data_IF_810104838538
#
_entry.id   IF_810104838538
#
_cell.length_a   1.000
_cell.length_b   1.000
_cell.length_c   1.000
_cell.angle_alpha   90.00
_cell.angle_beta   90.00
_cell.angle_gamma   90.00
#
_symmetry.space_group_name_H-M   'P 1'
#
loop_
_entity.id
_entity.type
_entity.pdbx_description
1 polymer ?
#
# COMPACT_ATOMS: atom_id res chain seq x y z
N UNK A 1 -7.92 23.05 -4.04
CA UNK A 1 -8.62 22.00 -2.84
C UNK A 1 -7.29 21.22 -2.14
N UNK A 2 -7.70 21.04 -1.23
CA UNK A 2 -6.75 20.16 -0.22
C UNK A 2 -7.18 18.60 -0.70
N UNK A 3 -6.36 17.77 -1.07
CA UNK A 3 -6.96 16.55 -1.72
C UNK A 3 -6.17 16.00 -0.45
N UNK A 4 -6.40 15.53 0.88
CA UNK A 4 -6.27 14.19 1.63
C UNK A 4 -6.19 13.17 0.59
N UNK A 5 -5.34 12.29 1.19
CA UNK A 5 -5.56 10.56 0.30
C UNK A 5 -5.40 9.84 1.75
N UNK A 6 -6.23 8.90 1.70
CA UNK A 6 -6.61 8.35 2.98
C UNK A 6 -6.30 6.80 2.39
N UNK A 7 -5.12 5.37 2.93
CA UNK A 7 -4.90 4.82 2.28
C UNK A 7 -4.92 3.21 3.72
N UNK A 8 -5.55 2.43 3.36
CA UNK A 8 -5.53 1.33 4.33
C UNK A 8 -4.81 0.00 3.80
N UNK A 9 -3.49 -0.33 4.43
CA UNK A 9 -3.11 -1.19 4.37
C UNK A 9 -3.27 -2.60 5.43
N UNK A 10 -3.65 -3.86 4.39
CA UNK A 10 -4.04 -4.79 5.45
C UNK A 10 -3.77 -6.38 4.95
N UNK A 11 -3.49 -7.20 6.22
CA UNK A 11 -2.64 -8.29 5.70
C UNK A 11 -3.16 -9.07 6.78
N UNK A 12 -2.06 -10.28 6.65
CA UNK A 12 -1.28 -11.00 8.37
C UNK A 12 -0.17 -10.71 8.58
N UNK A 13 0.19 -10.91 9.62
CA UNK A 13 1.64 -10.62 10.48
C UNK A 13 2.44 -11.78 9.50
N UNK A 14 3.38 -10.76 9.19
CA UNK A 14 5.16 -11.21 8.65
C UNK A 14 4.43 -11.12 6.88
N UNK A 15 3.67 -10.67 6.42
CA UNK A 15 3.65 -10.16 5.12
C UNK A 15 4.11 -8.94 4.51
N UNK A 16 4.62 -7.92 5.49
CA UNK A 16 5.04 -6.74 5.39
C UNK A 16 4.17 -5.43 5.72
N UNK A 17 3.15 -5.48 5.48
CA UNK A 17 2.32 -4.45 6.16
C UNK A 17 2.50 -3.29 6.44
N UNK A 18 3.31 -3.09 7.78
CA UNK A 18 4.32 -2.12 8.22
C UNK A 18 5.21 -1.43 7.75
N UNK A 19 6.14 -2.35 6.51
CA UNK A 19 7.32 -1.84 5.90
C UNK A 19 6.53 -1.31 4.96
N UNK A 20 4.95 -1.74 4.23
CA UNK A 20 4.72 -1.56 3.01
C UNK A 20 4.13 0.23 3.27
N UNK A 21 3.34 0.27 4.96
CA UNK A 21 2.97 1.62 5.16
C UNK A 21 4.34 2.64 5.16
N UNK A 22 5.47 2.60 5.71
CA UNK A 22 6.62 3.13 6.34
C UNK A 22 7.00 3.30 4.56
N UNK A 23 6.88 2.62 3.62
CA UNK A 23 7.42 2.95 2.56
C UNK A 23 6.85 3.33 1.62
N UNK A 24 5.00 3.65 1.72
CA UNK A 24 3.67 4.66 1.23
C UNK A 24 4.23 6.01 2.20
N UNK A 25 4.29 6.24 3.06
CA UNK A 25 4.27 7.55 4.00
C UNK A 25 5.97 8.42 4.12
N UNK A 26 6.49 7.35 3.85
CA UNK A 26 7.97 7.99 3.81
C UNK A 26 7.73 8.59 2.17
N UNK A 27 7.49 7.82 0.91
CA UNK A 27 7.16 8.56 -0.12
C UNK A 27 6.33 9.85 -0.19
N UNK A 28 5.44 10.20 -0.18
CA UNK A 28 4.57 10.81 0.42
C UNK A 28 5.47 12.04 1.05
N UNK A 29 5.91 11.78 2.07
CA UNK A 29 6.57 12.74 2.95
C UNK A 29 7.59 13.49 2.18
N UNK A 30 8.32 12.97 1.42
CA UNK A 30 9.57 12.88 0.57
C UNK A 30 9.10 13.93 -0.43
N UNK A 31 7.20 13.42 -1.26
CA UNK A 31 6.83 14.63 -1.92
C UNK A 31 6.02 15.54 -1.38
N UNK A 32 6.90 15.73 -0.05
CA UNK A 32 6.45 17.31 0.62
C UNK A 32 5.13 17.35 1.11
N UNK A 33 4.38 16.46 1.25
CA UNK A 33 2.94 16.23 1.78
C UNK A 33 3.40 15.82 3.40
N UNK A 34 2.13 16.72 4.23
CA UNK A 34 2.14 16.49 5.51
C UNK A 34 1.59 14.70 6.09
N UNK A 35 1.95 14.09 6.30
CA UNK A 35 1.60 12.67 6.83
C UNK A 35 1.52 12.17 8.24
N UNK A 36 0.37 11.24 8.37
CA UNK A 36 0.11 10.74 9.94
C UNK A 36 0.00 9.07 9.32
N UNK A 37 0.62 7.99 10.22
CA UNK A 37 0.27 6.56 10.15
C UNK A 37 -0.52 6.38 11.53
N UNK A 38 -1.42 5.25 11.52
CA UNK A 38 -1.69 4.58 12.40
C UNK A 38 -1.41 2.86 11.95
N UNK A 39 -1.61 2.47 13.17
CA UNK A 39 -1.17 0.93 13.10
C UNK A 39 -2.34 0.34 14.37
N UNK A 40 -2.87 -0.91 13.43
CA UNK A 40 -4.11 -1.28 14.07
C UNK A 40 -3.47 -2.79 14.21
N UNK A 41 -2.70 -3.18 15.55
CA UNK A 41 -2.61 -4.50 15.42
C UNK A 41 -3.40 -5.18 16.37
N UNK A 42 -3.61 -6.31 16.29
CA UNK A 42 -4.15 -7.54 17.22
C UNK A 42 -2.92 -8.07 17.72
N UNK A 43 -3.67 -8.75 19.58
CA UNK A 43 -2.65 -8.97 20.03
C UNK A 43 -1.50 -10.26 19.43
N UNK A 44 -2.09 -11.22 18.25
CA UNK A 44 -1.26 -11.89 17.59
C UNK A 44 -0.77 -10.94 16.47
N UNK A 45 0.50 -11.25 16.86
CA UNK A 45 1.58 -10.86 15.68
C UNK A 45 2.10 -11.77 14.58
N UNK A 46 1.67 -12.87 14.42
CA UNK A 46 2.17 -13.64 13.35
C UNK A 46 0.70 -14.78 13.07
N UNK A 47 0.42 -14.45 11.99
CA UNK A 47 -0.67 -15.13 11.25
C UNK A 47 -2.20 -14.72 11.82
N UNK A 48 -1.77 -13.14 12.46
CA UNK A 48 -3.16 -12.93 12.70
C UNK A 48 -3.76 -11.29 12.22
N UNK A 49 -4.72 -10.73 12.08
CA UNK A 49 -5.06 -9.96 11.04
C UNK A 49 -3.86 -8.23 11.63
N UNK A 50 -3.90 -7.64 10.59
CA UNK A 50 -2.77 -6.50 10.66
C UNK A 50 -3.52 -5.45 9.33
N UNK A 51 -4.06 -4.40 10.51
CA UNK A 51 -3.71 -3.04 9.18
C UNK A 51 -3.18 -2.11 9.67
N UNK A 52 -3.09 -0.78 8.88
CA UNK A 52 -2.37 0.45 8.97
C UNK A 52 -2.78 1.17 8.41
N UNK A 53 -3.15 2.20 8.68
CA UNK A 53 -3.66 3.51 7.86
C UNK A 53 -2.99 4.37 7.58
N UNK A 54 -3.00 5.25 6.40
CA UNK A 54 -1.46 6.10 6.22
C UNK A 54 -2.60 7.14 5.29
N UNK A 55 -2.36 8.85 6.05
CA UNK A 55 -3.38 9.24 5.28
C UNK A 55 -1.88 10.72 5.22
N UNK A 56 -2.29 11.01 3.90
CA UNK A 56 -1.43 12.46 3.58
C UNK A 56 -2.03 13.60 2.84
N UNK A 57 -1.45 14.88 2.61
CA UNK A 57 -1.89 15.74 1.88
C UNK A 57 -1.00 17.28 2.20
N UNK A 58 -1.64 18.00 2.18
CA UNK A 58 -1.00 19.45 2.90
C UNK A 58 -1.29 19.85 4.61
N UNK A 59 -2.22 19.24 5.02
CA UNK A 59 -2.40 18.89 6.01
C UNK A 59 -3.51 17.90 6.54
N UNK A 60 -2.56 17.51 7.47
CA UNK A 60 -3.47 16.17 7.89
C UNK A 60 -3.65 16.58 9.71
N UNK A 61 -4.67 15.83 10.22
CA UNK A 61 -5.47 16.28 11.55
C UNK A 61 -5.07 15.07 12.59
N UNK A 62 -5.65 14.04 11.84
CA UNK A 62 -5.67 12.98 12.33
C UNK A 62 -5.11 11.60 11.55
N UNK A 63 -4.23 10.45 12.49
CA UNK A 63 -3.89 9.54 11.78
C UNK A 63 -4.60 8.37 11.60
N UNK A 64 -6.14 8.51 11.56
CA UNK A 64 -6.74 7.14 11.27
C UNK A 64 -7.57 7.49 10.31
N UNK A 65 -7.81 6.46 9.61
CA UNK A 65 -8.76 7.02 8.41
C UNK A 65 -10.54 6.44 8.87
N UNK A 66 -11.42 7.45 8.71
CA UNK A 66 -12.83 6.80 9.30
C UNK A 66 -13.20 5.98 8.28
N UNK A 67 -14.01 4.71 8.43
CA UNK A 67 -15.10 3.97 7.72
C UNK A 67 -15.49 4.58 6.54
N UNK A 68 -15.36 3.65 5.37
CA UNK A 68 -15.75 4.59 3.99
C UNK A 68 -15.39 5.42 3.71
N UNK A 69 -14.17 5.99 4.19
CA UNK A 69 -12.94 7.12 3.63
C UNK A 69 -11.90 6.55 2.87
N UNK A 70 -11.43 5.38 2.91
CA UNK A 70 -10.53 4.92 2.24
C UNK A 70 -10.34 5.26 0.90
N UNK A 71 -9.36 5.91 0.34
CA UNK A 71 -9.25 6.06 -1.47
C UNK A 71 -8.62 4.62 -2.10
N UNK A 72 -8.00 4.20 -1.39
CA UNK A 72 -7.06 2.63 -1.83
C UNK A 72 -6.87 2.03 -0.41
N UNK A 73 -7.69 0.83 -0.54
CA UNK A 73 -7.01 -0.64 0.10
C UNK A 73 -6.61 -1.41 -0.23
N UNK A 74 -5.15 -1.45 0.35
CA UNK A 74 -3.99 -2.34 -0.19
C UNK A 74 -4.31 -3.75 0.87
N UNK A 75 -4.39 -4.85 -0.11
CA UNK A 75 -4.73 -5.97 1.06
C UNK A 75 -3.10 -6.86 0.48
N UNK A 76 -1.84 -7.58 1.23
CA UNK A 76 -1.63 -8.34 0.84
C UNK A 76 -1.77 -9.80 0.91
N UNK A 77 -3.41 -9.86 1.74
CA UNK A 77 -3.53 -11.49 1.74
C UNK A 77 -5.13 -11.22 1.60
N UNK A 78 -5.50 -11.70 0.42
CA UNK A 78 -7.03 -12.49 0.13
C UNK A 78 -8.44 -12.18 1.21
N UNK A 79 -7.84 -13.43 2.36
CA UNK A 79 -8.26 -13.41 3.41
C UNK A 79 -8.89 -11.76 3.69
N UNK A 80 -7.99 -11.12 3.78
CA UNK A 80 -7.95 -9.48 4.50
C UNK A 80 -9.19 -8.66 3.62
N UNK A 81 -9.87 -8.96 2.61
CA UNK A 81 -10.09 -8.87 1.64
C UNK A 81 -11.51 -8.25 2.61
N UNK A 82 -12.59 -8.97 2.73
CA UNK A 82 -14.11 -8.41 3.20
C UNK A 82 -14.01 -8.02 4.35
N UNK A 83 -12.84 -8.57 5.21
CA UNK A 83 -12.99 -8.01 6.69
C UNK A 83 -12.74 -6.68 6.76
N UNK A 84 -11.69 -6.13 5.24
CA UNK A 84 -11.18 -4.15 5.97
C UNK A 84 -12.19 -3.51 4.77
N UNK A 85 -13.25 -4.63 3.74
CA UNK A 85 -14.08 -3.70 2.82
C UNK A 85 -15.07 -2.48 2.97
N UNK A 86 -15.26 -2.42 4.24
CA UNK A 86 -15.90 -1.30 5.16
C UNK A 86 -15.23 -0.05 5.07
N UNK A 87 -13.75 -0.21 5.25
CA UNK A 87 -13.32 1.28 4.98
C UNK A 87 -13.18 2.14 4.10
N UNK A 88 -13.60 1.19 2.70
CA UNK A 88 -12.94 1.32 1.55
C UNK A 88 -14.19 2.55 1.10
N UNK A 89 -14.36 3.73 0.30
CA UNK A 89 -15.02 4.49 -0.15
C UNK A 89 -15.92 4.48 -1.47
N UNK A 90 -17.22 4.29 -1.76
CA UNK A 90 -17.29 4.43 -2.89
C UNK A 90 -16.64 4.79 -4.14
N UNK A 91 -16.38 3.82 -5.04
CA UNK A 91 -15.09 4.54 -5.94
C UNK A 91 -13.89 4.33 -5.80
N UNK A 92 -13.59 4.15 -4.57
CA UNK A 92 -12.46 3.73 -4.00
C UNK A 92 -11.30 2.54 -4.81
N UNK A 93 -10.49 2.32 -4.68
CA UNK A 93 -9.21 1.37 -5.59
C UNK A 93 -9.09 0.16 -4.62
N UNK A 94 -9.63 -1.16 -5.03
CA UNK A 94 -9.34 -2.42 -4.36
C UNK A 94 -7.97 -2.88 -4.87
N UNK A 95 -6.57 -2.53 -3.91
CA UNK A 95 -5.22 -3.44 -4.51
C UNK A 95 -5.10 -4.97 -3.33
N UNK A 96 -5.06 -6.45 -3.99
CA UNK A 96 -5.16 -6.78 -3.56
C UNK A 96 -4.34 -8.24 -4.62
N UNK A 97 -3.92 -9.39 -4.02
CA UNK A 97 -2.67 -9.63 -4.24
C UNK A 97 -2.85 -10.87 -5.62
N UNK A 98 -3.93 -10.87 -5.86
CA UNK A 98 -4.64 -11.30 -7.25
C UNK A 98 -3.97 -10.54 -8.43
N UNK A 99 -3.78 -9.27 -8.52
CA UNK A 99 -3.28 -8.76 -9.04
C UNK A 99 -2.06 -8.77 -9.70
N UNK A 100 -1.13 -10.10 -9.13
CA UNK A 100 0.32 -10.10 -9.51
C UNK A 100 0.66 -11.81 -9.86
N UNK A 101 0.07 -11.96 -10.92
CA UNK A 101 0.08 -13.58 -11.42
C UNK A 101 0.79 -14.63 -10.78
N UNK A 102 0.89 -15.56 -10.24
CA UNK A 102 1.30 -16.42 -9.16
C UNK A 102 2.80 -16.90 -10.18
N UNK A 103 4.03 -16.53 -9.49
CA UNK A 103 5.20 -17.24 -10.05
C UNK A 103 5.36 -16.32 -10.62
N UNK A 104 4.96 -15.09 -11.00
CA UNK A 104 6.16 -13.92 -11.63
C UNK A 104 7.31 -13.26 -10.46
N UNK A 105 7.10 -13.39 -9.28
CA UNK A 105 7.55 -12.52 -8.71
C UNK A 105 8.95 -13.72 -8.42
N UNK A 106 9.85 -13.37 -8.36
CA UNK A 106 11.76 -13.42 -8.16
C UNK A 106 11.74 -13.98 -6.87
N UNK A 107 11.00 -13.62 -6.24
CA UNK A 107 10.74 -13.49 -4.75
C UNK A 107 9.67 -13.48 -3.85
N UNK A 108 9.04 -14.23 -3.56
CA UNK A 108 7.34 -13.70 -2.94
C UNK A 108 7.43 -13.21 -1.08
N UNK A 109 8.29 -12.80 -1.22
CA UNK A 109 8.95 -11.55 0.07
C UNK A 109 8.47 -10.48 -0.60
N UNK A 110 8.54 -10.17 -1.99
CA UNK A 110 8.65 -8.94 -2.34
C UNK A 110 7.00 -8.20 -2.72
N UNK A 111 6.05 -9.30 -2.87
CA UNK A 111 4.89 -8.51 -2.77
C UNK A 111 4.49 -7.61 -2.17
N UNK A 112 4.67 -6.99 -1.13
CA UNK A 112 4.32 -5.76 -0.73
C UNK A 112 4.94 -4.74 -1.51
N UNK A 113 6.09 -4.74 -1.82
CA UNK A 113 6.68 -3.72 -3.04
C UNK A 113 6.10 -3.86 -4.14
N UNK A 114 5.59 -5.09 -4.89
CA UNK A 114 4.33 -5.32 -5.97
C UNK A 114 3.63 -4.39 -6.17
N UNK A 115 2.99 -4.82 -4.87
CA UNK A 115 1.58 -3.97 -4.75
C UNK A 115 1.99 -2.82 -4.69
N UNK A 116 2.64 -2.37 -3.78
CA UNK A 116 3.40 -0.62 -3.59
C UNK A 116 3.46 0.02 -4.89
N UNK A 117 3.99 -0.89 -6.00
CA UNK A 117 4.24 -0.48 -7.25
C UNK A 117 2.65 -0.23 -8.01
N UNK A 118 1.83 -1.39 -7.84
CA UNK A 118 0.25 -0.75 -8.12
C UNK A 118 -0.09 0.82 -7.47
N UNK A 119 -0.29 0.32 -6.59
CA UNK A 119 -0.70 1.82 -5.52
C UNK A 119 0.00 2.74 -6.00
N UNK A 120 1.25 3.47 -6.79
CA UNK A 120 1.94 3.92 -7.33
C UNK A 120 1.49 4.64 -8.64
N UNK A 121 0.59 3.70 -9.00
CA UNK A 121 -0.12 4.21 -10.41
C UNK A 121 -1.59 4.70 -10.17
N UNK A 122 -2.06 5.13 -8.94
CA UNK A 122 -3.56 5.56 -9.03
C UNK A 122 -3.28 6.43 -7.51
N UNK A 123 -2.05 6.52 -7.30
CA UNK A 123 -1.73 7.82 -6.32
C UNK A 123 -0.65 9.32 -7.03
N UNK A 124 -0.78 10.32 -6.60
CA UNK A 124 -0.23 11.54 -7.75
C UNK A 124 1.00 11.99 -6.30
N UNK A 125 1.97 10.07 -6.43
CA UNK A 125 3.58 10.77 -5.95
C UNK A 125 4.29 10.36 -7.14
N UNK A 126 5.32 10.98 -7.39
CA UNK A 126 6.41 11.17 -8.34
C UNK A 126 6.99 9.84 -8.16
N UNK A 127 7.45 8.79 -8.97
CA UNK A 127 8.14 7.31 -8.95
C UNK A 127 9.86 7.89 -8.28
N UNK A 128 10.10 8.52 -8.33
CA UNK A 128 11.48 8.82 -7.51
C UNK A 128 11.52 9.11 -6.11
N UNK A 129 10.35 9.24 -5.58
CA UNK A 129 9.83 8.96 -4.27
C UNK A 129 9.66 7.69 -3.52
N UNK A 130 8.86 7.03 -4.27
CA UNK A 130 8.88 6.09 -4.08
C UNK A 130 10.42 4.89 -3.66
N UNK A 131 10.65 4.53 -4.87
CA UNK A 131 12.24 4.44 -5.25
C UNK A 131 13.13 4.82 -3.89
N UNK A 132 13.36 5.89 -3.75
CA UNK A 132 13.72 6.64 -2.64
C UNK A 132 13.00 6.22 -1.04
N UNK A 133 12.14 5.96 -0.84
CA UNK A 133 11.56 4.74 0.30
C UNK A 133 11.62 3.80 0.22
N UNK A 134 12.15 3.01 -0.87
CA UNK A 134 11.95 1.68 -1.02
C UNK A 134 13.46 1.24 -0.50
N UNK A 135 14.36 2.22 -1.04
CA UNK A 135 16.04 2.03 -0.74
C UNK A 135 16.14 2.53 1.26
N UNK A 136 15.74 3.12 1.34
CA UNK A 136 15.42 3.56 2.59
C UNK A 136 15.22 2.31 4.01
N UNK A 137 13.85 1.99 3.31
CA UNK A 137 13.30 0.83 3.95
C UNK A 137 13.75 -0.56 4.05
N UNK A 138 14.33 -0.79 2.88
CA UNK A 138 15.05 -1.86 2.59
C UNK A 138 16.41 -2.58 2.41
N UNK A 139 16.90 -3.43 3.15
CA UNK A 139 18.50 -3.61 2.66
C UNK A 139 18.92 -3.82 1.33
N UNK A 140 20.30 -3.34 1.38
CA UNK A 140 21.06 -3.01 0.22
C UNK A 140 20.93 -3.89 -0.68
N UNK A 141 20.80 -5.21 -0.39
CA UNK A 141 20.84 -6.40 -1.46
C UNK A 141 19.39 -6.89 -1.72
N UNK A 142 18.36 -6.26 -1.22
CA UNK A 142 17.11 -6.31 -1.60
C UNK A 142 16.78 -5.21 -2.72
N UNK A 143 17.47 -4.60 -3.01
CA UNK A 143 16.95 -3.32 -4.00
C UNK A 143 16.91 -3.71 -5.06
N UNK A 144 17.68 -4.30 -6.03
CA UNK A 144 17.28 -4.90 -7.46
C UNK A 144 16.17 -5.63 -7.68
N UNK A 145 16.16 -6.87 -6.60
CA UNK A 145 14.83 -7.55 -6.69
C UNK A 145 13.69 -6.84 -6.42
N UNK A 146 13.59 -5.79 -5.45
CA UNK A 146 12.53 -5.40 -5.50
C UNK A 146 12.18 -3.92 -5.77
N UNK A 147 13.12 -3.40 -7.08
CA UNK A 147 12.71 -2.55 -8.25
C UNK A 147 12.32 -3.61 -8.91
N UNK A 148 12.32 -4.70 -9.39
CA UNK A 148 11.52 -5.49 -10.47
C UNK A 148 10.21 -6.32 -9.97
N UNK A 149 9.94 -6.44 -8.38
CA UNK A 149 8.77 -6.29 -7.52
C UNK A 149 8.05 -4.93 -7.96
N UNK A 150 8.72 -3.82 -7.97
CA UNK A 150 7.95 -2.62 -7.70
C UNK A 150 7.38 -2.49 -9.62
N UNK A 151 8.28 -2.40 -10.56
CA UNK A 151 7.76 -2.36 -11.61
C UNK A 151 6.90 -3.34 -12.42
N UNK A 152 6.97 -4.43 -11.75
CA UNK A 152 5.82 -5.55 -12.38
C UNK A 152 4.49 -4.89 -11.65
N UNK A 153 4.49 -4.98 -10.52
CA UNK A 153 2.95 -4.38 -9.93
C UNK A 153 2.59 -2.89 -10.66
N UNK A 154 3.27 -1.82 -11.10
CA UNK A 154 3.09 -0.68 -11.64
C UNK A 154 2.08 -1.14 -13.05
N UNK A 155 3.29 -2.13 -14.09
CA UNK A 155 2.66 -2.68 -15.14
C UNK A 155 1.41 -3.53 -15.05
N UNK A 156 0.89 -4.10 -13.90
CA UNK A 156 0.16 -4.77 -14.05
C UNK A 156 -1.21 -4.05 -13.65
N UNK A 157 -1.15 -3.35 -13.03
CA UNK A 157 -2.24 -1.67 -12.81
C UNK A 157 -1.92 -1.65 -13.96
N UNK A 158 -1.92 -1.42 -14.80
CA UNK A 158 -1.73 -0.40 -16.13
C UNK A 158 -2.51 -1.87 -16.90
N UNK A 159 -2.51 -2.80 -17.41
CA UNK A 159 -3.07 -4.01 -18.07
C UNK A 159 -4.31 -4.61 -17.22
N UNK A 160 -4.58 -4.63 -15.86
CA UNK A 160 -5.73 -4.97 -15.39
C UNK A 160 -6.33 -3.33 -15.06
N UNK A 161 -7.49 -3.26 -15.81
CA UNK A 161 -8.54 -2.34 -15.36
C UNK A 161 -8.88 -2.35 -13.71
N UNK A 162 -8.00 -1.50 -12.79
CA UNK A 162 -8.29 -1.28 -11.56
C UNK A 162 -9.53 -0.91 -11.56
N UNK A 163 -10.14 -2.26 -11.42
CA UNK A 163 -11.73 -1.83 -11.29
C UNK A 163 -12.57 -1.26 -10.49
N UNK A 164 -12.98 0.42 -11.12
CA UNK A 164 -13.86 1.12 -10.56
C UNK A 164 -15.08 0.00 -9.77
N UNK A 165 -15.32 -0.13 -8.82
CA UNK A 165 -16.46 -1.01 -7.95
C UNK A 165 -17.67 -0.41 -8.79
N UNK A 166 -18.57 -0.83 -9.69
CA UNK A 166 -19.99 -0.22 -10.09
C UNK A 166 -20.83 0.16 -8.90
#
# INVERSE_FOLDING_TARGET
METLKNIVIAGLGGQGVLTASDMLAEAAFRAGFDVKKSELHGMSQRGGSVSSDVRYGTHVLSPMVPAGEADVLLVLDSTQVEINRAVLKPGGVLIAPELIAPGTLKNKKSLNVALLGAVSSVLDIPRAHWMAAIYANLAEKLHKINDQAFELGREAASRGSLAQPQ
#
